data_IF_118240807376
#
_entry.id   IF_118240807376
#
_cell.length_a   1.000
_cell.length_b   1.000
_cell.length_c   1.000
_cell.angle_alpha   90.00
_cell.angle_beta   90.00
_cell.angle_gamma   90.00
#
_symmetry.space_group_name_H-M   'P 1'
#
loop_
_entity.id
_entity.type
_entity.pdbx_description
1 polymer ?
#
# COMPACT_ATOMS: atom_id res chain seq x y z
N UNK A 1 14.44 3.52 -3.84
CA UNK A 1 13.24 2.38 -3.96
C UNK A 1 12.41 3.07 -4.63
N UNK A 2 11.77 2.17 -5.65
CA UNK A 2 11.10 2.68 -6.57
C UNK A 2 9.72 2.61 -6.03
N UNK A 3 8.54 3.32 -6.34
CA UNK A 3 7.48 3.53 -6.08
C UNK A 3 6.78 2.59 -6.75
N UNK A 4 5.41 2.10 -6.39
CA UNK A 4 4.48 1.59 -7.04
C UNK A 4 4.03 2.57 -8.48
N UNK A 5 3.49 4.04 -7.69
CA UNK A 5 3.21 4.90 -8.94
C UNK A 5 4.22 4.97 -10.16
N UNK A 6 5.87 5.48 -9.30
CA UNK A 6 6.37 5.44 -10.10
C UNK A 6 6.65 4.60 -11.33
N UNK A 7 6.58 2.92 -10.95
CA UNK A 7 6.59 1.74 -11.62
C UNK A 7 5.53 1.68 -12.17
N UNK A 8 4.26 2.17 -12.16
CA UNK A 8 3.46 1.99 -12.96
C UNK A 8 3.36 2.79 -14.24
N UNK A 9 4.08 4.19 -14.12
CA UNK A 9 4.36 5.29 -15.33
C UNK A 9 5.47 4.76 -16.19
N UNK A 10 6.43 3.77 -15.68
CA UNK A 10 7.11 2.79 -16.44
C UNK A 10 6.68 1.83 -17.35
N UNK A 11 5.84 1.19 -16.61
CA UNK A 11 5.45 -0.23 -17.19
C UNK A 11 4.34 0.11 -18.23
N UNK A 12 3.91 1.62 -18.38
CA UNK A 12 2.73 2.17 -18.60
C UNK A 12 3.41 2.58 -20.21
N UNK A 13 4.94 2.88 -20.32
CA UNK A 13 5.47 3.16 -21.73
C UNK A 13 5.78 1.98 -22.41
N UNK A 14 6.39 1.02 -21.40
CA UNK A 14 6.54 -0.80 -21.94
C UNK A 14 5.16 -1.33 -22.69
N UNK A 15 4.43 -0.88 -22.21
CA UNK A 15 3.26 -1.72 -22.52
C UNK A 15 2.16 -0.71 -24.23
N UNK A 16 2.85 0.45 -24.25
CA UNK A 16 2.48 0.81 -25.64
C UNK A 16 3.50 0.93 -26.32
N UNK A 17 4.90 0.67 -25.86
CA UNK A 17 6.12 0.35 -26.96
C UNK A 17 5.87 -0.92 -27.48
N UNK A 18 5.80 -1.67 -26.28
CA UNK A 18 6.11 -3.39 -27.01
C UNK A 18 4.25 -4.00 -27.69
N UNK A 19 2.86 -3.41 -27.80
CA UNK A 19 2.16 -3.52 -28.84
C UNK A 19 2.07 -1.97 -29.39
N UNK A 20 2.52 -1.44 -29.73
CA UNK A 20 2.15 -0.68 -30.35
C UNK A 20 0.75 0.28 -30.39
N UNK A 21 0.64 0.73 -29.56
CA UNK A 21 -0.55 1.60 -29.37
C UNK A 21 -0.44 2.50 -30.00
N UNK A 22 -1.45 3.00 -30.83
CA UNK A 22 -1.44 4.68 -31.34
C UNK A 22 -1.87 5.67 -29.86
N UNK A 23 -1.07 6.47 -29.69
CA UNK A 23 -1.61 7.68 -28.69
C UNK A 23 -0.56 8.24 -28.85
N UNK A 24 -0.77 9.50 -28.59
CA UNK A 24 -0.13 10.91 -29.29
C UNK A 24 0.76 11.14 -28.02
N UNK A 25 2.00 11.54 -27.97
CA UNK A 25 2.88 11.93 -26.54
C UNK A 25 2.45 12.56 -25.66
N UNK A 26 1.70 13.60 -26.12
CA UNK A 26 1.31 14.67 -24.90
C UNK A 26 -0.27 14.08 -24.18
N UNK A 27 -0.80 12.85 -24.82
CA UNK A 27 -2.19 12.47 -24.18
C UNK A 27 -0.93 11.15 -23.22
N UNK A 28 -0.54 10.18 -23.69
CA UNK A 28 0.82 9.70 -22.81
C UNK A 28 1.34 10.39 -21.48
N UNK A 29 1.92 11.20 -21.80
CA UNK A 29 2.34 12.19 -20.38
C UNK A 29 1.27 12.53 -19.46
N UNK A 30 0.09 13.07 -20.09
CA UNK A 30 -0.71 13.78 -19.11
C UNK A 30 -1.46 12.39 -18.43
N UNK A 31 -1.11 10.97 -19.03
CA UNK A 31 -2.08 9.82 -18.00
C UNK A 31 -1.16 9.44 -16.99
N UNK A 32 0.20 9.48 -17.50
CA UNK A 32 1.49 9.12 -16.33
C UNK A 32 1.29 10.25 -15.31
N UNK A 33 1.11 11.85 -15.54
CA UNK A 33 0.94 12.45 -14.77
C UNK A 33 0.25 12.78 -14.11
N UNK A 34 -1.39 12.14 -14.51
CA UNK A 34 -2.03 11.49 -13.43
C UNK A 34 -1.93 10.32 -12.58
N UNK A 35 -1.29 9.35 -13.21
CA UNK A 35 -0.68 8.26 -11.95
C UNK A 35 0.19 9.04 -10.87
N UNK A 36 1.16 9.60 -11.21
CA UNK A 36 1.95 9.86 -10.23
C UNK A 36 1.34 11.25 -9.31
N UNK A 37 0.20 11.95 -9.40
CA UNK A 37 -0.06 13.01 -9.15
C UNK A 37 -0.17 12.91 -7.17
N UNK A 38 -0.50 12.02 -6.92
CA UNK A 38 -0.05 11.70 -5.36
C UNK A 38 0.60 11.44 -4.94
N UNK A 39 1.77 11.79 -5.54
CA UNK A 39 3.48 11.29 -5.10
C UNK A 39 4.19 12.29 -5.15
N UNK A 40 4.08 13.00 -5.93
CA UNK A 40 4.57 14.62 -6.52
C UNK A 40 3.25 15.36 -6.89
N UNK A 41 3.43 16.39 -5.36
CA UNK A 41 2.47 17.75 -5.56
C UNK A 41 2.73 18.47 -6.95
N UNK A 42 4.27 18.13 -6.98
CA UNK A 42 4.60 19.61 -8.12
C UNK A 42 4.06 19.44 -9.32
N UNK A 43 3.88 18.01 -9.60
CA UNK A 43 2.85 17.86 -11.05
C UNK A 43 1.80 18.19 -11.24
N UNK A 44 1.12 18.62 -10.05
CA UNK A 44 -0.06 19.24 -10.10
C UNK A 44 -0.73 20.77 -10.42
N UNK A 45 0.65 21.01 -9.73
CA UNK A 45 0.64 22.98 -9.66
C UNK A 45 1.34 23.79 -10.90
N UNK A 46 1.79 22.98 -12.06
CA UNK A 46 2.40 23.16 -13.10
C UNK A 46 1.09 22.82 -14.43
N UNK A 47 -0.04 22.70 -14.13
CA UNK A 47 -1.31 22.46 -15.16
C UNK A 47 -1.70 23.50 -14.83
N UNK A 48 -1.82 24.68 -15.91
CA UNK A 48 -3.00 25.66 -15.80
C UNK A 48 -4.04 25.18 -16.58
N UNK A 49 -4.58 24.57 -17.00
CA UNK A 49 -5.94 24.27 -17.72
C UNK A 49 -6.07 23.06 -17.12
N UNK A 50 -7.46 22.27 -17.25
CA UNK A 50 -8.18 21.41 -16.78
C UNK A 50 -7.66 20.48 -15.50
N UNK A 51 -6.73 21.46 -14.52
CA UNK A 51 -6.61 20.74 -13.37
C UNK A 51 -7.00 19.72 -13.21
N UNK A 52 -8.77 19.82 -12.78
CA UNK A 52 -9.37 18.73 -12.53
C UNK A 52 -9.79 17.22 -12.56
N UNK A 53 -8.80 16.94 -13.98
CA UNK A 53 -8.71 15.68 -13.87
C UNK A 53 -8.13 15.52 -13.83
N UNK A 54 -6.93 16.14 -12.70
CA UNK A 54 -5.73 15.34 -11.68
C UNK A 54 -6.37 14.78 -10.61
N UNK A 55 -7.74 15.72 -9.98
CA UNK A 55 -8.52 14.85 -9.12
C UNK A 55 -8.94 13.49 -9.01
N UNK A 56 -9.12 12.94 -10.17
CA UNK A 56 -9.86 11.75 -10.85
C UNK A 56 -9.27 11.19 -10.40
N UNK A 57 -8.29 10.07 -10.50
CA UNK A 57 -7.17 9.33 -11.11
C UNK A 57 -6.25 8.67 -9.94
N UNK A 58 -5.33 10.08 -9.20
CA UNK A 58 -4.73 10.29 -8.04
C UNK A 58 -4.95 11.24 -7.78
N UNK A 59 -5.53 11.56 -6.23
CA UNK A 59 -5.71 13.02 -5.87
C UNK A 59 -4.90 13.32 -5.12
N UNK A 60 -3.70 13.81 -5.41
CA UNK A 60 -2.53 14.78 -4.32
C UNK A 60 -3.06 15.65 -3.51
N UNK A 61 -4.54 16.26 -3.80
CA UNK A 61 -4.78 17.10 -2.69
C UNK A 61 -5.19 17.33 -1.82
N UNK A 62 -6.07 15.81 -1.68
CA UNK A 62 -7.42 15.92 -0.84
C UNK A 62 -7.46 14.24 -0.30
N UNK A 63 -6.64 13.85 -1.29
CA UNK A 63 -7.04 11.74 -1.86
C UNK A 63 -8.52 11.53 -2.13
N UNK A 64 -9.22 12.22 -2.25
CA UNK A 64 -10.79 11.65 -2.88
C UNK A 64 -10.73 11.41 -4.73
N UNK A 65 -10.60 10.12 -4.74
CA UNK A 65 -10.21 9.66 -6.08
C UNK A 65 -11.03 8.52 -6.19
N UNK A 66 -11.30 8.06 -7.52
CA UNK A 66 -11.81 6.66 -7.60
C UNK A 66 -11.33 5.34 -7.21
N UNK A 67 -10.10 5.40 -7.45
CA UNK A 67 -9.39 4.31 -6.58
C UNK A 67 -9.71 3.89 -5.03
N UNK A 68 -10.06 4.91 -4.50
CA UNK A 68 -10.51 4.56 -3.17
C UNK A 68 -11.78 4.13 -3.06
N UNK A 69 -13.13 4.71 -4.08
CA UNK A 69 -14.03 4.21 -4.31
C UNK A 69 -14.33 3.40 -4.90
N UNK A 70 -13.81 2.71 -5.20
CA UNK A 70 -13.27 0.92 -5.87
C UNK A 70 -13.12 0.20 -5.40
N UNK A 71 -11.76 0.74 -4.29
CA UNK A 71 -11.16 -0.54 -3.29
C UNK A 71 -11.95 -0.96 -2.08
N UNK A 72 -12.81 -0.05 -1.86
CA UNK A 72 -13.31 0.16 -0.43
C UNK A 72 -14.43 -0.07 -0.76
N UNK A 73 -14.99 -0.36 -1.78
CA UNK A 73 -16.39 -0.74 -2.16
C UNK A 73 -16.15 -2.78 -2.30
N UNK A 74 -15.13 -3.22 -3.09
CA UNK A 74 -14.18 -4.50 -3.05
C UNK A 74 -14.02 -4.49 -2.52
N UNK A 75 -13.21 -4.49 -1.57
CA UNK A 75 -12.39 -4.89 -0.15
C UNK A 75 -13.72 -5.25 0.72
N UNK A 76 -14.52 -3.70 1.00
CA UNK A 76 -15.70 -4.16 2.30
C UNK A 76 -16.55 -5.85 1.61
N UNK A 77 -16.79 -5.66 0.18
CA UNK A 77 -17.67 -6.85 -0.13
C UNK A 77 -16.49 -8.51 -0.01
N UNK A 78 -15.67 -7.89 -0.75
CA UNK A 78 -14.83 -9.18 -0.35
C UNK A 78 -14.36 -9.95 1.20
N UNK A 79 -14.33 -8.98 2.10
CA UNK A 79 -13.89 -9.67 3.58
C UNK A 79 -15.55 -9.46 4.13
N UNK A 80 -16.57 -8.99 3.47
CA UNK A 80 -18.27 -9.93 3.88
C UNK A 80 -18.26 -8.30 5.44
N UNK A 81 -17.66 -7.14 5.13
CA UNK A 81 -17.59 -5.95 5.86
C UNK A 81 -18.95 -5.01 5.55
N UNK A 82 -19.76 -4.35 5.76
CA UNK A 82 -20.57 -3.43 5.87
C UNK A 82 -19.61 -2.29 5.13
N UNK A 83 -19.97 -1.64 3.67
CA UNK A 83 -19.21 -0.24 3.90
C UNK A 83 -20.42 0.44 3.96
N UNK A 84 -20.40 2.24 4.89
CA UNK A 84 -21.48 2.74 5.00
C UNK A 84 -20.67 3.71 3.94
N UNK A 85 -19.82 4.15 3.32
CA UNK A 85 -19.78 4.92 2.03
C UNK A 85 -20.12 4.74 0.97
N UNK A 86 -20.70 6.01 0.45
CA UNK A 86 -21.78 5.35 -0.77
C UNK A 86 -21.09 6.37 -2.04
N UNK A 87 -20.52 6.31 -3.01
CA UNK A 87 -19.74 7.00 -4.20
C UNK A 87 -20.54 7.63 -4.78
N UNK A 88 -21.62 6.96 -5.61
CA UNK A 88 -22.54 7.48 -6.17
C UNK A 88 -23.45 9.13 -5.64
N UNK A 89 -23.78 9.03 -4.30
CA UNK A 89 -23.77 9.97 -3.87
C UNK A 89 -23.06 11.51 -4.25
N UNK A 90 -21.62 11.23 -4.49
CA UNK A 90 -20.60 12.16 -4.68
C UNK A 90 -20.71 12.39 -6.04
N UNK A 91 -20.79 11.16 -7.06
CA UNK A 91 -20.83 11.45 -7.88
C UNK A 91 -21.99 12.13 -8.78
N UNK A 92 -23.31 12.02 -8.46
CA UNK A 92 -24.39 12.72 -8.64
C UNK A 92 -24.27 14.39 -8.25
N UNK A 93 -23.36 14.76 -7.57
CA UNK A 93 -23.71 15.56 -6.73
C UNK A 93 -22.20 16.73 -7.00
N UNK A 94 -21.19 16.12 -7.62
CA UNK A 94 -20.08 16.51 -7.98
C UNK A 94 -19.93 17.78 -9.20
N UNK A 95 -19.52 18.78 -9.01
CA UNK A 95 -19.25 20.02 -9.90
C UNK A 95 -17.79 20.20 -10.71
N UNK A 96 -16.94 20.95 -11.47
CA UNK A 96 -16.17 21.32 -11.45
C UNK A 96 -16.61 22.88 -11.65
N UNK A 97 -15.65 23.34 -10.64
CA UNK A 97 -15.78 24.59 -10.15
C UNK A 97 -13.86 25.72 -9.78
N UNK A 98 -13.77 26.46 -10.23
CA UNK A 98 -12.29 27.35 -10.51
C UNK A 98 -11.12 26.01 -10.79
N UNK A 99 -12.12 25.39 -11.57
CA UNK A 99 -10.70 23.65 -11.94
C UNK A 99 -10.62 23.20 -11.44
N UNK A 100 -11.34 22.68 -9.85
CA UNK A 100 -11.24 21.74 -9.13
C UNK A 100 -12.52 20.86 -9.46
N UNK A 101 -12.42 19.75 -8.55
CA UNK A 101 -13.34 18.61 -8.05
C UNK A 101 -14.58 19.13 -7.51
N UNK A 102 -15.91 19.63 -6.78
CA UNK A 102 -16.01 20.24 -5.97
C UNK A 102 -17.40 19.33 -5.52
N UNK A 103 -17.87 19.23 -4.08
CA UNK A 103 -18.77 18.48 -3.99
C UNK A 103 -19.51 19.55 -3.04
N UNK A 104 -21.18 19.36 -3.45
CA UNK A 104 -21.94 19.73 -2.64
C UNK A 104 -21.85 20.23 -1.61
N UNK A 105 -22.15 20.91 -0.15
CA UNK A 105 -21.93 21.28 1.01
C UNK A 105 -22.33 19.93 2.08
N UNK A 106 -23.72 19.80 1.36
CA UNK A 106 -24.64 18.76 1.95
C UNK A 106 -24.21 17.51 2.51
N UNK A 107 -23.22 17.00 1.21
CA UNK A 107 -22.52 15.94 1.47
C UNK A 107 -21.27 15.51 1.95
N UNK A 108 -21.11 16.66 2.68
CA UNK A 108 -19.60 16.47 3.49
C UNK A 108 -19.98 15.48 4.21
N UNK A 109 -20.80 14.79 4.96
CA UNK A 109 -20.70 13.44 5.88
C UNK A 109 -20.75 12.44 4.73
N UNK A 110 -21.23 12.00 3.63
CA UNK A 110 -20.35 11.06 2.65
C UNK A 110 -19.11 11.33 2.40
N UNK A 111 -18.23 12.23 2.57
CA UNK A 111 -16.53 12.59 2.57
C UNK A 111 -16.23 11.81 3.82
N UNK A 112 -16.96 12.41 4.88
CA UNK A 112 -16.41 11.66 6.30
C UNK A 112 -16.59 10.60 6.21
N UNK A 113 -17.00 9.97 5.53
CA UNK A 113 -17.60 8.26 5.82
C UNK A 113 -16.53 7.50 4.77
N UNK A 114 -15.87 8.02 3.33
CA UNK A 114 -14.86 7.93 2.84
C UNK A 114 -13.91 7.40 3.70
N UNK A 115 -13.17 8.63 4.18
CA UNK A 115 -11.89 8.83 5.39
C UNK A 115 -12.17 7.59 6.64
N UNK A 116 -13.42 7.41 7.20
CA UNK A 116 -13.61 6.44 8.32
C UNK A 116 -13.83 5.29 7.77
N UNK A 117 -14.54 4.69 6.71
CA UNK A 117 -14.27 3.57 6.37
C UNK A 117 -12.73 3.14 5.95
N UNK A 118 -12.48 4.03 5.18
CA UNK A 118 -10.90 3.05 4.63
C UNK A 118 -9.91 3.27 5.98
N UNK A 119 -9.96 4.39 7.18
CA UNK A 119 -9.38 4.15 7.91
C UNK A 119 -9.85 2.78 8.98
N UNK A 120 -10.83 2.41 9.14
CA UNK A 120 -11.53 1.04 9.66
C UNK A 120 -11.30 -0.04 8.73
N UNK A 121 -11.07 -0.28 7.53
CA UNK A 121 -10.52 -1.00 6.70
C UNK A 121 -9.26 -1.31 7.16
N UNK A 122 -8.19 -0.43 7.13
CA UNK A 122 -6.73 -0.28 7.62
C UNK A 122 -6.94 -1.60 9.00
N UNK A 123 -7.46 -1.09 10.43
CA UNK A 123 -7.71 -1.03 10.98
C UNK A 123 -8.23 -2.50 11.58
N UNK A 124 -8.96 -2.85 10.45
CA UNK A 124 -9.88 -4.36 10.73
C UNK A 124 -9.17 -5.57 9.93
N UNK A 125 -9.18 -4.87 8.61
CA UNK A 125 -8.17 -6.16 7.27
C UNK A 125 -6.96 -5.71 6.88
N UNK A 126 -6.46 -4.45 6.69
CA UNK A 126 -5.13 -4.74 6.34
C UNK A 126 -4.22 -4.80 7.35
N UNK A 127 -4.38 -4.21 8.86
CA UNK A 127 -3.46 -4.38 9.41
C UNK A 127 -3.81 -5.43 10.41
N UNK A 128 -4.73 -5.95 10.04
CA UNK A 128 -4.93 -7.85 11.08
C UNK A 128 -3.61 -7.84 11.82
N UNK A 129 -3.75 -8.41 12.84
CA UNK A 129 -2.34 -9.20 13.56
C UNK A 129 -1.96 -10.40 12.67
N UNK A 130 -3.25 -11.44 12.50
CA UNK A 130 -2.47 -12.28 11.55
C UNK A 130 -2.50 -11.74 9.94
N UNK A 131 -2.71 -11.07 9.31
CA UNK A 131 -2.28 -10.78 8.16
C UNK A 131 -0.90 -10.41 8.04
N UNK A 132 -0.28 -9.67 8.79
CA UNK A 132 0.86 -8.78 9.37
C UNK A 132 1.95 -10.01 9.67
N UNK A 133 1.08 -10.96 10.18
CA UNK A 133 2.13 -11.77 10.34
C UNK A 133 2.27 -13.05 9.30
N UNK A 134 1.54 -13.01 8.75
CA UNK A 134 2.10 -13.68 7.28
C UNK A 134 3.11 -12.66 6.40
N UNK A 135 2.59 -11.72 6.30
CA UNK A 135 3.30 -10.50 5.59
C UNK A 135 4.74 -10.39 5.97
N UNK A 136 5.55 -10.61 7.04
CA UNK A 136 6.46 -10.72 7.71
C UNK A 136 7.05 -12.17 7.91
N UNK A 137 6.49 -13.18 7.20
CA UNK A 137 7.53 -14.12 7.25
C UNK A 137 7.36 -14.30 5.69
N UNK A 138 6.22 -13.79 4.85
CA UNK A 138 6.83 -13.81 3.53
C UNK A 138 7.95 -13.10 2.98
N UNK A 139 7.67 -11.55 4.01
CA UNK A 139 9.20 -10.89 3.08
C UNK A 139 10.70 -11.86 3.88
N UNK A 140 10.21 -12.06 5.23
CA UNK A 140 11.63 -13.38 4.98
C UNK A 140 11.85 -14.45 4.44
N UNK A 141 10.76 -14.87 4.18
CA UNK A 141 10.56 -15.65 2.98
C UNK A 141 11.54 -15.19 1.31
N UNK A 142 11.25 -14.21 1.14
CA UNK A 142 11.67 -13.65 0.07
C UNK A 142 13.10 -12.96 -0.25
N UNK A 143 14.04 -12.46 1.35
CA UNK A 143 14.70 -12.14 1.84
C UNK A 143 15.70 -13.26 1.72
N UNK A 144 15.34 -14.47 2.14
CA UNK A 144 15.97 -16.12 1.73
C UNK A 144 16.18 -16.67 0.46
N UNK A 145 15.64 -16.03 -0.13
CA UNK A 145 15.45 -16.75 -1.70
C UNK A 145 15.88 -15.64 -2.76
N UNK A 146 15.95 -14.26 -2.29
CA UNK A 146 16.84 -13.06 -3.13
C UNK A 146 17.99 -13.16 -3.93
N UNK A 147 19.07 -14.34 -3.16
CA UNK A 147 20.31 -13.96 -3.47
C UNK A 147 20.49 -15.25 -4.85
N UNK A 148 19.45 -16.33 -4.37
CA UNK A 148 19.71 -17.64 -5.85
C UNK A 148 18.20 -16.92 -6.77
N UNK A 149 17.25 -16.41 -6.53
CA UNK A 149 15.86 -16.03 -7.74
C UNK A 149 16.71 -14.32 -8.09
N UNK A 150 17.18 -13.66 -7.59
CA UNK A 150 17.43 -12.15 -7.98
C UNK A 150 16.27 -11.15 -7.89
N UNK A 151 15.23 -11.79 -7.29
CA UNK A 151 14.39 -10.80 -6.78
C UNK A 151 14.68 -9.46 -7.14
N UNK A 152 15.48 -8.66 -5.96
CA UNK A 152 15.61 -7.52 -6.33
C UNK A 152 16.10 -6.71 -7.12
N UNK A 153 17.02 -7.47 -8.16
CA UNK A 153 17.54 -7.05 -9.82
C UNK A 153 16.83 -6.85 -10.44
N UNK A 154 15.29 -7.54 -10.38
CA UNK A 154 14.42 -7.63 -11.73
C UNK A 154 13.08 -6.55 -11.14
N UNK A 155 13.20 -5.84 -9.87
CA UNK A 155 11.92 -5.29 -9.20
C UNK A 155 12.36 -3.75 -10.11
N UNK A 156 13.51 -3.25 -10.33
CA UNK A 156 13.54 -2.15 -11.24
C UNK A 156 13.05 -2.07 -12.61
N UNK A 157 13.40 -2.86 -13.62
CA UNK A 157 13.03 -2.78 -14.35
C UNK A 157 11.91 -3.19 -15.28
N UNK A 158 10.75 -2.25 -15.66
CA UNK A 158 9.85 -2.80 -15.98
C UNK A 158 9.96 -4.40 -17.23
N UNK A 159 10.69 -4.50 -18.06
CA UNK A 159 10.77 -5.46 -18.71
C UNK A 159 10.58 -7.07 -17.89
N UNK A 160 11.26 -6.87 -16.73
CA UNK A 160 10.92 -7.59 -15.79
C UNK A 160 10.57 -8.15 -14.84
N UNK A 161 10.20 -6.92 -14.39
CA UNK A 161 9.39 -6.84 -13.30
C UNK A 161 7.64 -6.55 -13.66
N UNK A 162 6.79 -6.71 -14.56
CA UNK A 162 6.30 -7.80 -15.17
C UNK A 162 5.36 -8.79 -14.60
N UNK A 163 7.08 -9.86 -14.37
CA UNK A 163 7.46 -11.32 -14.48
C UNK A 163 7.24 -11.74 -12.78
N UNK A 164 7.10 -10.53 -11.92
CA UNK A 164 7.48 -10.85 -10.63
C UNK A 164 6.11 -10.64 -10.47
N UNK A 165 4.82 -11.46 -9.97
CA UNK A 165 3.73 -12.11 -9.13
C UNK A 165 3.82 -12.86 -8.10
N UNK A 166 2.63 -13.37 -7.77
CA UNK A 166 2.28 -14.10 -6.81
C UNK A 166 3.32 -15.65 -6.73
N UNK A 167 3.17 -15.76 -8.62
CA UNK A 167 3.80 -17.23 -8.46
C UNK A 167 5.00 -17.68 -7.88
N UNK A 168 5.75 -16.82 -7.77
CA UNK A 168 7.03 -16.64 -6.84
C UNK A 168 7.47 -17.83 -5.74
N UNK A 169 5.84 -17.40 -5.23
CA UNK A 169 5.64 -18.28 -3.70
C UNK A 169 5.65 -19.64 -4.13
N UNK A 170 4.36 -19.71 -5.32
CA UNK A 170 4.97 -21.68 -5.57
C UNK A 170 6.29 -21.88 -6.48
N UNK A 171 7.13 -20.91 -6.91
CA UNK A 171 8.56 -21.14 -7.08
C UNK A 171 9.30 -21.61 -6.33
N UNK A 172 9.37 -21.02 -5.25
CA UNK A 172 10.29 -21.43 -3.72
C UNK A 172 9.70 -22.53 -3.46
N UNK A 173 8.68 -23.19 -3.21
CA UNK A 173 7.81 -23.97 -2.50
C UNK A 173 8.40 -25.23 -3.71
N UNK A 174 8.19 -24.77 -4.70
CA UNK A 174 8.35 -26.42 -5.71
C UNK A 174 9.90 -26.30 -6.12
N UNK A 175 10.76 -25.27 -5.62
CA UNK A 175 12.57 -25.49 -6.64
C UNK A 175 13.13 -26.90 -5.47
N UNK A 176 13.83 -27.63 -6.73
CA UNK A 176 14.43 -28.69 -6.43
C UNK A 176 15.60 -28.66 -5.64
N UNK A 177 15.94 -27.56 -5.05
CA UNK A 177 17.36 -27.43 -4.90
C UNK A 177 17.35 -26.53 -3.46
N UNK A 178 18.34 -26.95 -2.74
CA UNK A 178 18.57 -26.83 -1.50
C UNK A 178 19.11 -25.51 -1.27
N UNK A 179 19.18 -23.78 -1.97
CA UNK A 179 19.49 -22.82 -1.76
C UNK A 179 18.47 -22.55 -1.06
N UNK A 180 17.13 -22.66 -1.78
CA UNK A 180 15.69 -22.10 -1.33
C UNK A 180 15.35 -22.69 -0.25
N UNK A 181 16.35 -23.75 0.50
CA UNK A 181 15.72 -24.45 1.33
C UNK A 181 14.98 -23.51 2.89
N UNK A 182 15.43 -22.69 3.51
CA UNK A 182 15.19 -21.72 4.22
C UNK A 182 13.89 -20.61 3.78
N UNK A 183 13.90 -20.45 2.94
CA UNK A 183 12.54 -19.51 2.35
C UNK A 183 11.74 -20.89 2.24
N UNK A 184 11.65 -21.73 1.48
CA UNK A 184 10.72 -22.90 1.67
C UNK A 184 10.03 -23.11 2.81
N UNK A 185 11.16 -23.41 3.94
CA UNK A 185 10.62 -24.12 5.54
C UNK A 185 9.47 -22.53 5.92
N UNK A 186 10.18 -21.57 5.63
CA UNK A 186 8.96 -20.51 6.48
C UNK A 186 8.05 -20.60 5.46
N UNK A 187 7.78 -20.63 4.30
CA UNK A 187 6.57 -20.87 3.20
C UNK A 187 5.66 -22.33 4.12
N UNK A 188 6.65 -23.23 4.28
CA UNK A 188 5.76 -24.72 4.34
C UNK A 188 4.98 -24.03 6.22
N UNK A 189 5.33 -22.93 6.79
CA UNK A 189 5.34 -22.63 8.48
C UNK A 189 3.88 -22.10 7.87
N UNK A 190 4.16 -21.52 7.38
CA UNK A 190 2.93 -20.28 6.64
C UNK A 190 1.76 -21.38 6.15
N UNK A 191 1.85 -22.77 5.44
CA UNK A 191 0.76 -23.33 4.81
C UNK A 191 0.31 -23.95 6.19
N UNK A 192 1.28 -24.38 7.22
CA UNK A 192 0.94 -25.08 8.65
C UNK A 192 0.05 -24.75 9.59
N UNK A 193 0.20 -23.39 9.10
CA UNK A 193 -0.33 -21.99 10.42
C UNK A 193 0.71 -21.92 11.57
N UNK A 194 1.92 -22.31 11.13
CA UNK A 194 2.83 -22.21 12.09
C UNK A 194 3.48 -20.69 12.33
N UNK A 195 2.21 -19.87 12.39
CA UNK A 195 2.82 -18.26 12.23
C UNK A 195 3.47 -17.67 13.49
N UNK A 196 4.25 -16.39 13.21
CA UNK A 196 4.88 -15.60 14.04
C UNK A 196 3.47 -15.52 15.06
N UNK A 197 3.88 -15.60 16.30
CA UNK A 197 3.10 -15.03 17.64
C UNK A 197 3.08 -13.19 17.80
N UNK A 198 1.57 -13.23 17.88
CA UNK A 198 1.38 -11.76 18.20
C UNK A 198 1.78 -11.35 19.44
N UNK A 199 2.22 -10.77 19.96
CA UNK A 199 2.73 -10.44 21.30
C UNK A 199 2.17 -9.28 21.96
N UNK A 200 2.49 -8.12 21.45
CA UNK A 200 1.60 -6.83 21.54
C UNK A 200 1.49 -5.78 20.52
N UNK A 201 0.14 -4.94 20.76
CA UNK A 201 0.35 -3.58 20.09
C UNK A 201 -0.18 -2.56 20.70
N UNK A 202 0.84 -1.50 20.69
CA UNK A 202 0.51 -0.06 21.51
C UNK A 202 -0.10 0.64 20.57
N UNK A 203 -0.98 1.44 20.72
CA UNK A 203 -2.11 2.63 20.11
C UNK A 203 -1.00 3.51 20.84
N UNK A 204 -0.44 4.86 19.77
CA UNK A 204 0.49 5.65 20.45
C UNK A 204 -0.46 7.02 20.55
N UNK A 205 -0.61 7.67 21.76
CA UNK A 205 -1.81 8.46 22.19
C UNK A 205 -1.42 9.90 21.20
N UNK A 206 -2.11 10.89 21.04
CA UNK A 206 -2.09 11.58 19.99
C UNK A 206 -1.15 13.04 20.31
N UNK A 207 -1.60 12.91 22.06
CA UNK A 207 -0.37 13.82 22.72
C UNK A 207 1.18 13.49 22.35
N UNK A 208 1.21 12.04 21.75
CA UNK A 208 2.69 12.35 22.26
C UNK A 208 3.13 11.55 20.93
N UNK A 209 2.62 11.95 19.42
CA UNK A 209 3.00 11.35 18.51
C UNK A 209 3.93 12.23 17.98
N UNK A 210 4.26 13.40 18.12
CA UNK A 210 5.00 14.36 17.60
C UNK A 210 6.55 14.33 18.00
N UNK A 211 6.75 13.25 19.56
CA UNK A 211 8.32 12.86 19.89
C UNK A 211 8.06 11.25 19.70
N UNK A 212 7.22 10.34 19.21
CA UNK A 212 7.19 9.16 19.17
C UNK A 212 8.08 8.99 17.84
N UNK A 213 9.03 8.18 18.31
CA UNK A 213 10.03 6.89 17.24
C UNK A 213 9.47 5.85 17.50
N UNK A 214 9.66 5.61 16.04
CA UNK A 214 9.50 4.01 15.40
C UNK A 214 10.34 3.50 16.35
N UNK A 215 9.22 2.15 16.95
CA UNK A 215 10.06 1.30 17.95
C UNK A 215 11.11 0.28 16.93
N UNK A 216 12.10 -0.26 17.07
CA UNK A 216 13.04 -1.42 16.66
C UNK A 216 12.81 -2.49 17.49
N UNK A 217 13.14 -3.98 17.07
CA UNK A 217 13.19 -4.89 17.45
C UNK A 217 14.49 -5.03 18.78
N UNK A 218 15.44 -4.22 18.50
CA UNK A 218 16.71 -3.93 19.22
C UNK A 218 16.42 -2.97 20.42
N UNK A 219 15.00 -1.87 20.62
CA UNK A 219 14.65 -1.55 21.56
C UNK A 219 13.99 -2.44 23.03
N UNK A 220 13.40 -3.44 22.27
CA UNK A 220 12.27 -4.44 22.52
C UNK A 220 13.48 -5.40 23.60
N UNK A 221 14.52 -5.68 22.07
CA UNK A 221 15.37 -6.54 23.33
C UNK A 221 16.17 -6.15 24.21
N UNK A 222 16.40 -5.07 24.33
CA UNK A 222 17.80 -3.86 25.21
C UNK A 222 16.59 -3.76 26.48
N UNK A 223 15.06 -4.14 26.64
CA UNK A 223 14.07 -3.72 27.57
C UNK A 223 13.75 -4.92 28.17
N UNK A 224 14.53 -5.96 27.87
CA UNK A 224 13.92 -7.60 28.17
C UNK A 224 14.54 -7.61 30.01
N UNK A 225 13.50 -8.07 30.97
CA UNK A 225 13.59 -8.26 32.06
C UNK A 225 14.22 -9.83 32.89
N UNK A 226 14.62 -9.68 33.17
CA UNK A 226 15.89 -11.52 33.51
C UNK A 226 14.55 -12.20 32.97
N UNK A 227 14.41 -12.82 31.76
CA UNK A 227 13.51 -14.12 31.50
C UNK A 227 14.65 -15.15 31.70
N UNK A 228 14.19 -16.59 31.85
CA UNK A 228 14.76 -17.89 31.67
C UNK A 228 15.31 -18.01 30.15
N UNK A 229 14.74 -17.07 29.15
CA UNK A 229 15.00 -17.69 27.83
C UNK A 229 15.59 -15.40 27.24
N UNK A 230 16.53 -15.56 27.23
CA UNK A 230 17.22 -14.43 26.52
C UNK A 230 16.48 -14.57 24.35
N UNK A 231 15.73 -12.95 24.63
CA UNK A 231 15.71 -13.04 23.27
C UNK A 231 16.51 -12.48 22.48
N UNK A 232 16.50 -12.69 21.02
CA UNK A 232 17.69 -11.81 20.36
C UNK A 232 16.44 -10.95 19.11
N UNK A 233 17.36 -10.21 19.03
CA UNK A 233 16.94 -9.31 17.64
C UNK A 233 15.90 -9.94 16.41
N UNK A 234 16.96 -10.94 15.69
CA UNK A 234 16.61 -12.10 15.38
C UNK A 234 14.87 -12.71 15.30
N UNK A 235 14.51 -13.10 16.84
CA UNK A 235 13.66 -13.28 17.27
C UNK A 235 12.69 -12.68 17.75
N UNK A 236 12.37 -11.32 17.22
CA UNK A 236 11.19 -10.20 17.45
C UNK A 236 11.01 -9.29 15.77
N UNK A 237 10.16 -9.71 15.71
CA UNK A 237 9.43 -8.42 14.60
C UNK A 237 8.48 -7.40 15.00
N UNK A 238 9.09 -6.01 14.50
CA UNK A 238 8.21 -4.95 14.44
C UNK A 238 7.59 -4.56 13.86
N UNK A 239 5.99 -3.92 13.95
CA UNK A 239 5.78 -3.18 12.66
C UNK A 239 5.05 -2.15 12.91
N UNK A 240 5.92 -0.92 12.65
CA UNK A 240 5.47 0.39 12.92
C UNK A 240 4.00 0.55 12.19
N UNK A 241 2.48 1.21 11.83
CA UNK A 241 1.83 1.37 11.53
C UNK A 241 1.27 2.84 11.73
N UNK A 242 1.16 3.55 10.27
CA UNK A 242 0.02 5.21 11.35
C UNK A 242 -1.13 4.32 10.00
N UNK A 243 -2.20 5.03 10.93
CA UNK A 243 -3.74 5.42 10.33
C UNK A 243 -3.96 6.28 10.12
N UNK A 244 -4.18 7.28 9.57
CA UNK A 244 -4.43 8.39 9.63
C UNK A 244 -5.88 8.47 8.18
N UNK A 245 -6.39 9.77 7.86
CA UNK A 245 -7.31 10.10 6.91
C UNK A 245 -6.76 10.47 5.45
N UNK A 246 -5.96 10.12 5.14
CA UNK A 246 -5.26 9.99 3.90
C UNK A 246 -3.95 11.59 3.77
N UNK A 247 -4.28 12.06 4.84
CA UNK A 247 -3.60 13.56 4.88
C UNK A 247 -2.33 13.93 6.55
N UNK A 248 -2.27 12.28 6.90
CA UNK A 248 -1.10 12.65 8.04
C UNK A 248 -2.39 13.59 9.27
N UNK A 249 -2.08 14.80 9.94
CA UNK A 249 -2.34 15.34 10.63
C UNK A 249 -3.38 16.07 10.24
N UNK A 250 -3.34 16.19 8.94
CA UNK A 250 -4.17 17.11 8.23
C UNK A 250 -5.83 16.74 8.38
N UNK A 251 -6.88 17.50 8.28
CA UNK A 251 -8.31 16.60 8.15
C UNK A 251 -8.35 17.22 6.16
N UNK A 252 -8.41 15.86 5.52
CA UNK A 252 -8.49 16.01 3.93
C UNK A 252 -9.79 17.20 3.70
#
# INVERSE_FOLDING_TARGET
>A
MVSHEHMSALLLDSIVDKHSIDIEPDYLKVIKEMIVASSDVSTAEGVKEKRFLYDIVANGRNGIDVDKFDYIDRDCRACGIGSNFQHWRLLEGMRVMGDEICYPAKDYLSIHKLFTTRADLHRTVYTHAKVKAVELMLVDALVEANEYLGISLHADDPEDFWKLDDTIVKSIETAPNDELKKAKEIIQRIRRRELYKFCNQYSVPKDKLDHFKNITAQDIVCSQITSKVLLKEEDVAVSNVKIDLTRGKDNP
#
